data_IF_337460506558
#
_entry.id   IF_337460506558
#
_cell.length_a   1.000
_cell.length_b   1.000
_cell.length_c   1.000
_cell.angle_alpha   90.00
_cell.angle_beta   90.00
_cell.angle_gamma   90.00
#
_symmetry.space_group_name_H-M   'P 1'
#
loop_
_entity.id
_entity.type
_entity.pdbx_description
1 polymer ?
#
# COMPACT_ATOMS: atom_id res chain seq x y z
N UNK A 1 0.51 -4.11 -19.75
CA UNK A 1 -0.16 -3.53 -18.38
C UNK A 1 -1.30 -3.36 -18.23
N UNK A 2 -2.27 -4.01 -18.55
CA UNK A 2 -3.39 -4.38 -17.62
C UNK A 2 -3.30 -5.40 -16.58
N UNK A 3 -1.88 -5.76 -16.31
CA UNK A 3 -2.01 -6.84 -14.76
C UNK A 3 -1.88 -5.51 -13.61
N UNK A 4 -0.63 -5.11 -13.72
CA UNK A 4 -0.63 -3.84 -12.69
C UNK A 4 -1.93 -3.30 -12.14
N UNK A 5 -2.51 -2.74 -12.69
CA UNK A 5 -3.91 -2.44 -12.64
C UNK A 5 -5.07 -3.37 -12.40
N UNK A 6 -4.99 -4.52 -12.88
CA UNK A 6 -5.95 -5.39 -12.34
C UNK A 6 -5.84 -6.19 -10.98
N UNK A 7 -4.11 -5.95 -10.54
CA UNK A 7 -3.71 -6.89 -9.12
C UNK A 7 -3.81 -5.44 -8.32
N UNK A 8 -3.53 -4.04 -8.46
CA UNK A 8 -4.03 -3.44 -7.79
C UNK A 8 -5.54 -2.72 -7.46
N UNK A 9 -6.38 -3.26 -8.12
CA UNK A 9 -7.83 -2.99 -8.02
C UNK A 9 -8.48 -4.19 -6.90
N UNK A 10 -7.69 -5.62 -7.22
CA UNK A 10 -7.91 -6.16 -6.20
C UNK A 10 -7.27 -6.39 -5.07
N UNK A 11 -6.40 -5.93 -4.99
CA UNK A 11 -5.75 -5.27 -3.65
C UNK A 11 -6.10 -3.89 -3.24
N UNK A 12 -7.47 -3.59 -3.62
CA UNK A 12 -8.50 -2.60 -2.69
C UNK A 12 -7.82 -1.33 -3.34
N UNK A 13 -7.05 -0.82 -3.95
CA UNK A 13 -6.61 0.57 -4.34
C UNK A 13 -7.92 0.79 -5.58
N UNK A 14 -8.21 2.36 -5.22
CA UNK A 14 -9.09 3.33 -6.00
C UNK A 14 -8.34 3.98 -6.73
N UNK A 15 -8.64 3.98 -8.25
CA UNK A 15 -7.81 5.14 -9.15
C UNK A 15 -8.04 6.86 -8.50
N UNK A 16 -7.35 7.77 -8.81
CA UNK A 16 -7.56 8.80 -8.00
C UNK A 16 -8.13 9.57 -9.20
N UNK A 17 -8.84 10.75 -9.26
CA UNK A 17 -9.31 11.28 -10.24
C UNK A 17 -8.68 12.67 -10.42
N UNK A 18 -8.90 13.02 -11.37
CA UNK A 18 -8.16 14.21 -12.20
C UNK A 18 -6.80 14.38 -12.08
N UNK A 19 -6.27 13.28 -12.36
CA UNK A 19 -4.43 13.18 -12.69
C UNK A 19 -4.52 13.00 -13.73
N UNK A 20 -3.41 13.59 -14.80
CA UNK A 20 -2.92 13.46 -15.90
C UNK A 20 -2.18 11.81 -16.38
N UNK A 21 -1.84 11.63 -15.25
CA UNK A 21 -1.16 9.88 -15.20
C UNK A 21 -1.76 8.82 -13.99
N UNK A 22 -2.16 7.95 -14.68
CA UNK A 22 -2.95 7.09 -13.64
C UNK A 22 -1.79 6.56 -12.43
N UNK A 23 -2.59 7.30 -11.52
CA UNK A 23 -2.63 7.30 -9.87
C UNK A 23 -3.54 6.10 -9.31
N UNK A 24 -3.33 5.02 -8.33
CA UNK A 24 -3.90 4.62 -7.43
C UNK A 24 -3.36 4.63 -6.19
N UNK A 25 -4.68 4.83 -5.20
CA UNK A 25 -4.94 4.84 -4.06
C UNK A 25 -4.90 4.17 -3.01
N UNK A 26 -4.87 3.62 -2.00
CA UNK A 26 -5.14 3.09 -0.67
C UNK A 26 -4.96 3.41 0.58
N UNK A 27 -5.85 3.65 1.56
CA UNK A 27 -5.80 4.19 2.70
C UNK A 27 -5.64 3.15 3.61
N UNK A 28 -4.42 3.11 4.40
CA UNK A 28 -4.23 1.80 5.29
C UNK A 28 -4.20 2.01 6.63
N UNK A 29 -4.96 2.18 7.65
CA UNK A 29 -5.23 2.28 9.38
C UNK A 29 -3.79 1.70 9.62
N UNK A 30 -2.72 2.30 9.54
CA UNK A 30 -1.18 2.07 10.52
C UNK A 30 0.04 2.90 9.74
N UNK A 31 -0.26 2.64 8.40
CA UNK A 31 0.70 3.15 7.31
C UNK A 31 0.08 4.25 6.48
N UNK A 32 -0.94 4.50 6.58
CA UNK A 32 -1.61 5.74 6.04
C UNK A 32 -1.89 5.80 4.55
N UNK A 33 -1.52 6.95 3.47
CA UNK A 33 -1.68 6.96 2.19
C UNK A 33 -0.92 5.94 1.85
N UNK A 34 -0.96 4.91 0.53
CA UNK A 34 -0.04 4.35 -0.32
C UNK A 34 -0.65 4.30 -1.65
N UNK A 35 0.20 5.44 -2.67
CA UNK A 35 -0.11 5.70 -3.51
C UNK A 35 0.99 4.91 -4.53
N UNK A 36 0.42 4.09 -5.93
CA UNK A 36 0.71 3.52 -6.35
C UNK A 36 0.70 4.29 -8.36
N UNK A 37 2.01 4.31 -9.05
CA UNK A 37 1.61 5.12 -10.03
C UNK A 37 2.18 3.76 -11.10
N UNK A 38 1.87 4.45 -12.43
CA UNK A 38 2.24 3.27 -13.28
C UNK A 38 2.63 4.27 -14.21
N UNK A 39 4.03 3.86 -14.94
CA UNK A 39 4.76 3.97 -16.36
C UNK A 39 5.92 3.55 -16.69
N UNK A 40 6.30 3.75 -17.98
CA UNK A 40 6.77 2.54 -18.92
C UNK A 40 6.71 1.48 -18.38
N UNK A 41 6.20 0.27 -17.68
CA UNK A 41 5.56 -0.42 -17.87
C UNK A 41 6.40 -1.51 -15.97
N UNK A 42 6.26 -0.09 -15.11
CA UNK A 42 6.89 0.05 -13.93
C UNK A 42 5.29 -0.04 -13.01
N UNK A 43 5.93 0.16 -11.81
CA UNK A 43 4.90 0.54 -11.26
C UNK A 43 5.58 1.36 -9.72
N UNK A 44 5.72 2.44 -9.71
CA UNK A 44 6.46 3.06 -8.77
C UNK A 44 4.92 3.21 -6.84
N UNK A 45 5.42 2.70 -6.00
CA UNK A 45 4.54 2.99 -5.22
C UNK A 45 5.28 3.90 -3.99
N UNK A 46 4.42 4.73 -3.60
CA UNK A 46 4.58 5.60 -2.21
C UNK A 46 4.01 5.70 -1.13
N UNK A 47 4.62 5.66 0.07
CA UNK A 47 4.02 5.25 1.41
C UNK A 47 4.72 6.70 1.96
N UNK A 48 3.62 7.83 2.23
CA UNK A 48 3.89 9.38 2.61
C UNK A 48 4.72 9.48 3.92
N UNK A 49 3.80 8.61 4.82
CA UNK A 49 3.87 8.51 6.65
C UNK A 49 5.49 7.53 7.12
N UNK A 50 5.74 6.89 5.80
CA UNK A 50 6.42 5.76 6.20
C UNK A 50 8.20 5.96 5.38
N UNK A 51 7.78 7.44 4.77
CA UNK A 51 9.34 8.10 3.76
C UNK A 51 9.27 6.81 2.88
N UNK A 52 8.50 5.86 2.08
CA UNK A 52 9.04 4.93 1.21
C UNK A 52 8.61 5.07 -0.08
N UNK A 53 9.52 4.83 -0.98
CA UNK A 53 9.22 5.33 -2.71
C UNK A 53 10.47 3.91 -2.96
N UNK A 54 9.26 3.27 -3.70
CA UNK A 54 10.25 1.92 -4.52
C UNK A 54 9.73 1.80 -5.88
N UNK A 55 10.09 1.54 -6.87
CA UNK A 55 10.11 0.69 -7.83
C UNK A 55 9.72 -0.46 -8.60
N UNK A 56 8.97 -1.23 -9.44
CA UNK A 56 8.84 -2.05 -9.32
C UNK A 56 8.46 -2.52 -10.87
N UNK A 57 9.20 -3.60 -11.65
CA UNK A 57 9.17 -4.20 -12.69
C UNK A 57 7.99 -5.55 -12.64
N UNK A 58 8.48 -5.86 -12.15
CA UNK A 58 7.34 -7.09 -11.50
C UNK A 58 5.98 -6.94 -11.01
N UNK A 59 5.03 -7.58 -11.50
CA UNK A 59 3.56 -7.59 -10.66
C UNK A 59 3.60 -8.13 -9.21
N UNK A 60 4.28 -8.89 -9.46
CA UNK A 60 4.34 -10.10 -7.94
C UNK A 60 5.33 -9.29 -6.77
N UNK A 61 6.24 -9.19 -7.55
CA UNK A 61 6.61 -8.11 -6.12
C UNK A 61 6.24 -6.81 -5.68
N UNK A 62 5.63 -5.99 -6.58
CA UNK A 62 4.50 -5.36 -6.11
C UNK A 62 3.50 -5.80 -4.94
N UNK A 63 3.08 -6.68 -5.68
CA UNK A 63 2.17 -7.37 -4.79
C UNK A 63 2.50 -8.11 -3.22
N UNK A 64 3.58 -8.65 -3.62
CA UNK A 64 4.29 -9.37 -2.47
C UNK A 64 4.85 -8.07 -1.39
N UNK A 65 5.08 -7.14 -1.69
CA UNK A 65 5.33 -6.13 -1.36
C UNK A 65 4.66 -5.07 -0.46
N UNK A 66 3.47 -4.73 -1.02
CA UNK A 66 2.40 -4.54 -0.10
C UNK A 66 1.51 -5.22 0.84
N UNK A 67 1.56 -6.77 0.50
CA UNK A 67 1.16 -7.41 1.37
C UNK A 67 2.12 -7.50 2.85
N UNK A 68 3.18 -7.52 2.40
CA UNK A 68 3.99 -7.20 3.84
C UNK A 68 3.65 -5.82 4.34
N UNK A 69 3.63 -4.83 3.81
CA UNK A 69 3.43 -3.68 4.46
C UNK A 69 2.08 -3.83 5.10
N UNK A 70 0.95 -4.48 4.63
CA UNK A 70 0.12 -4.51 5.33
C UNK A 70 -0.26 -5.28 6.42
N UNK A 71 0.22 -6.45 6.40
CA UNK A 71 1.26 -7.68 7.61
C UNK A 71 1.53 -6.45 8.71
N UNK A 72 3.10 -6.01 8.21
CA UNK A 72 3.75 -4.65 9.34
C UNK A 72 2.49 -3.98 9.80
N UNK A 73 1.98 -3.68 9.28
CA UNK A 73 1.17 -2.38 10.21
C UNK A 73 -0.26 -2.41 10.65
N UNK A 74 -0.84 -4.29 10.25
CA UNK A 74 -1.54 -4.92 11.25
C UNK A 74 -0.80 -5.53 12.67
N UNK A 75 0.52 -6.12 12.37
CA UNK A 75 1.53 -6.40 13.57
C UNK A 75 1.81 -5.39 14.58
N UNK A 76 2.15 -4.47 14.16
CA UNK A 76 2.15 -3.06 14.80
C UNK A 76 0.95 -2.58 15.76
N UNK A 77 -0.55 -2.77 15.29
CA UNK A 77 -1.63 -2.39 15.94
C UNK A 77 -2.10 -3.19 16.70
N UNK A 78 -1.48 -4.81 15.91
CA UNK A 78 -2.05 -5.41 17.56
C UNK A 78 -1.19 -5.54 18.80
N UNK A 79 0.39 -5.64 18.61
CA UNK A 79 0.87 -4.83 19.75
C UNK A 79 0.52 -3.51 20.31
N UNK A 80 0.16 -2.94 19.80
CA UNK A 80 -0.65 -1.96 20.31
C UNK A 80 -1.52 -2.02 21.43
N UNK A 81 -3.00 -2.33 20.89
CA UNK A 81 -3.81 -3.10 21.16
C UNK A 81 -3.78 -3.88 22.41
N UNK A 82 -2.70 -4.78 22.19
CA UNK A 82 -2.93 -5.78 23.32
C UNK A 82 -2.43 -5.16 25.13
N UNK A 83 -1.27 -4.33 24.05
CA UNK A 83 -0.65 -3.77 25.35
C UNK A 83 -1.16 -2.30 26.15
N UNK A 84 -2.45 -1.93 25.60
CA UNK A 84 -3.77 -0.88 26.24
C UNK A 84 -4.76 -2.22 26.85
N UNK A 85 -4.59 -3.56 26.40
CA UNK A 85 -5.91 -4.28 27.03
C UNK A 85 -5.17 -5.30 28.62
N UNK A 86 -4.02 -5.14 28.63
CA UNK A 86 -3.13 -5.38 29.61
C UNK A 86 -2.85 -4.09 30.97
N UNK A 87 -3.51 -3.30 30.38
CA UNK A 87 -3.26 -2.03 31.52
C UNK A 87 -4.78 -1.49 31.86
N UNK A 88 -5.88 -2.20 31.16
CA UNK A 88 -7.40 -2.55 32.56
C UNK A 88 -7.41 -3.81 33.26
N UNK A 89 -6.81 -3.49 34.31
CA UNK A 89 -7.89 -4.20 35.87
C UNK A 89 -6.93 -5.24 36.25
#
# INVERSE_FOLDING_TARGET
MMMFKRMLRRQGFYRVKNQDEPVYMKHNVGIGGMYVTIAKKKAQIRVRDLSIDEEFSRVKRLEDFIVELEDEAYQKKCVIVNKMRGTGS
#
